data_IF_597565128882
#
_entry.id   IF_597565128882
#
_cell.length_a   1.000
_cell.length_b   1.000
_cell.length_c   1.000
_cell.angle_alpha   90.00
_cell.angle_beta   90.00
_cell.angle_gamma   90.00
#
_symmetry.space_group_name_H-M   'P 1'
#
loop_
_entity.id
_entity.type
_entity.pdbx_description
1 polymer ?
#
# COMPACT_ATOMS: atom_id res chain seq x y z
N UNK A 1 6.78 -1.33 1.79
CA UNK A 1 6.33 -1.00 2.04
C UNK A 1 5.16 -2.63 2.38
N UNK A 2 5.20 -3.91 1.37
CA UNK A 2 5.02 -4.84 1.61
C UNK A 2 4.94 -5.53 2.90
N UNK A 3 6.41 -5.70 2.80
CA UNK A 3 6.83 -6.59 3.82
C UNK A 3 6.76 -5.54 5.49
N UNK A 4 6.17 -4.37 5.48
CA UNK A 4 6.06 -3.82 6.93
C UNK A 4 4.44 -3.89 7.32
N UNK A 5 3.67 -4.19 5.87
CA UNK A 5 2.00 -4.63 6.03
C UNK A 5 1.96 -5.77 6.29
N UNK A 6 3.01 -6.49 6.24
CA UNK A 6 2.64 -8.09 6.05
C UNK A 6 3.10 -8.68 7.25
N UNK A 7 3.92 -7.81 8.58
CA UNK A 7 4.13 -8.54 9.57
C UNK A 7 2.99 -7.32 10.80
N UNK A 8 2.42 -6.71 10.27
CA UNK A 8 1.09 -6.52 11.18
C UNK A 8 0.10 -7.62 11.92
N UNK A 9 -0.31 -7.51 13.27
CA UNK A 9 -0.82 -8.75 13.68
C UNK A 9 -2.32 -8.62 13.02
N UNK A 10 -2.38 -9.69 12.83
CA UNK A 10 -4.22 -9.68 12.01
C UNK A 10 -4.14 -9.60 10.46
N UNK A 11 -2.74 -9.09 10.01
CA UNK A 11 -2.06 -9.39 8.27
C UNK A 11 -2.41 -10.58 7.94
N UNK A 12 -3.49 -11.16 6.87
CA UNK A 12 -3.21 -12.89 6.80
C UNK A 12 -2.66 -12.80 5.39
N UNK A 13 -3.13 -12.01 4.72
CA UNK A 13 -2.26 -11.74 3.25
C UNK A 13 -1.81 -10.65 2.76
N UNK A 14 -0.59 -10.60 1.67
CA UNK A 14 -0.42 -9.34 1.20
C UNK A 14 -0.04 -9.72 -0.38
N UNK A 15 -0.36 -9.14 -1.23
CA UNK A 15 0.06 -9.32 -2.71
C UNK A 15 0.53 -7.36 -3.32
N UNK A 16 1.06 -7.76 -4.00
CA UNK A 16 1.49 -6.55 -4.72
C UNK A 16 0.91 -6.75 -6.48
N UNK A 17 0.77 -5.10 -6.82
CA UNK A 17 0.41 -5.28 -7.65
C UNK A 17 0.47 -4.16 -8.17
N UNK A 18 -0.72 -4.02 -9.65
CA UNK A 18 -1.24 -2.47 -10.15
C UNK A 18 -2.80 -2.21 -10.29
N UNK A 19 -3.28 -0.72 -9.77
CA UNK A 19 -5.00 -0.44 -9.67
C UNK A 19 -4.26 1.20 -10.12
N UNK A 20 -6.08 1.84 -10.09
CA UNK A 20 -6.16 3.24 -10.21
C UNK A 20 -5.71 3.59 -11.68
N UNK A 21 -5.46 2.54 -12.83
CA UNK A 21 -5.29 3.32 -13.40
C UNK A 21 -6.33 2.49 -14.72
N UNK A 22 -6.23 2.51 -16.46
CA UNK A 22 -7.27 2.32 -17.08
C UNK A 22 -6.80 1.34 -18.49
N UNK A 23 -5.26 0.64 -18.12
CA UNK A 23 -4.66 -0.04 -19.08
C UNK A 23 -5.45 -1.67 -18.57
N UNK A 24 -5.34 -2.44 -19.29
CA UNK A 24 -6.02 -3.76 -19.02
C UNK A 24 -4.47 -4.82 -18.83
N UNK A 25 -4.43 -5.60 -17.88
CA UNK A 25 -3.32 -6.56 -17.77
C UNK A 25 -1.72 -6.00 -17.91
N UNK A 26 -1.71 -5.17 -17.02
CA UNK A 26 -0.14 -4.72 -17.32
C UNK A 26 0.75 -4.85 -17.09
N UNK A 27 1.82 -4.50 -17.76
CA UNK A 27 3.44 -5.55 -17.07
C UNK A 27 4.28 -4.27 -16.37
N UNK A 28 4.98 -4.67 -15.70
CA UNK A 28 5.95 -4.09 -15.08
C UNK A 28 6.46 -2.79 -15.47
N UNK A 29 6.72 -3.31 -17.11
CA UNK A 29 7.50 -2.09 -17.68
C UNK A 29 6.23 -1.27 -18.95
N UNK A 30 5.51 -1.69 -18.82
CA UNK A 30 4.17 -0.74 -19.22
C UNK A 30 3.66 0.37 -17.66
N UNK A 31 4.13 -0.32 -16.81
CA UNK A 31 3.73 0.81 -15.71
C UNK A 31 4.72 1.94 -15.64
N UNK A 32 5.78 1.16 -15.60
CA UNK A 32 7.12 2.22 -15.27
C UNK A 32 6.78 3.12 -16.41
N UNK A 33 6.54 2.77 -17.91
CA UNK A 33 6.38 3.81 -18.97
C UNK A 33 5.58 5.16 -18.20
N UNK A 34 4.66 4.58 -17.80
CA UNK A 34 4.06 5.77 -17.03
C UNK A 34 2.60 5.99 -17.60
N UNK A 35 2.26 5.67 -19.22
CA UNK A 35 1.28 5.75 -19.58
C UNK A 35 -0.10 5.50 -19.52
N UNK A 36 0.04 3.93 -18.11
CA UNK A 36 -0.90 3.00 -18.09
C UNK A 36 -1.64 4.21 -16.79
N UNK A 37 -1.65 4.98 -16.24
CA UNK A 37 -2.10 5.59 -15.29
C UNK A 37 -2.25 4.67 -14.05
N UNK A 38 -1.91 3.02 -13.59
CA UNK A 38 -1.91 2.69 -12.62
C UNK A 38 -0.54 2.94 -11.32
N UNK A 39 -0.97 2.92 -10.21
CA UNK A 39 -0.04 3.04 -9.19
C UNK A 39 0.45 1.42 -8.92
N UNK A 40 1.41 1.43 -8.58
CA UNK A 40 2.19 0.17 -7.62
C UNK A 40 1.40 0.05 -6.59
N UNK A 41 0.74 -0.80 -5.96
CA UNK A 41 0.09 -1.10 -5.14
C UNK A 41 -0.11 -2.44 -4.15
N UNK A 42 -0.60 -2.78 -2.93
CA UNK A 42 -0.02 -3.66 -1.81
C UNK A 42 -1.87 -3.98 -1.82
N UNK A 43 -2.32 -4.70 -1.91
CA UNK A 43 -3.52 -5.24 -1.61
C UNK A 43 -3.22 -6.22 -0.26
N UNK A 44 -4.10 -6.02 0.82
CA UNK A 44 -3.64 -6.63 2.11
C UNK A 44 -5.07 -6.77 2.45
N UNK A 45 -5.10 -8.65 3.01
CA UNK A 45 -5.94 -9.59 3.75
C UNK A 45 -5.56 -9.15 5.29
N UNK A 46 -6.64 -9.11 6.04
CA UNK A 46 -6.65 -9.37 7.40
C UNK A 46 -7.66 -9.14 8.57
N UNK A 47 -7.70 -9.95 9.49
CA UNK A 47 -8.62 -10.46 9.86
C UNK A 47 -9.12 -8.92 10.86
N UNK A 48 -10.37 -8.89 10.52
CA UNK A 48 -11.35 -7.33 11.52
C UNK A 48 -10.92 -7.76 13.30
N UNK A 49 -10.61 -8.30 13.55
CA UNK A 49 -10.86 -9.42 14.98
C UNK A 49 -9.68 -9.11 15.52
N UNK A 50 -8.30 -8.51 14.84
CA UNK A 50 -7.36 -8.93 15.45
C UNK A 50 -6.77 -6.93 15.13
N UNK A 51 -7.03 -6.41 13.74
CA UNK A 51 -6.58 -5.52 13.15
C UNK A 51 -7.81 -4.90 12.78
N UNK A 52 -7.99 -3.13 12.77
CA UNK A 52 -8.84 -2.46 12.51
C UNK A 52 -8.12 -1.89 11.52
N UNK A 53 -9.52 -1.70 10.74
CA UNK A 53 -8.91 -0.85 9.04
C UNK A 53 -7.93 0.77 9.72
N UNK A 54 -8.05 1.14 10.54
CA UNK A 54 -7.15 2.20 10.97
C UNK A 54 -5.80 2.05 11.48
N UNK A 55 -5.52 0.97 12.12
CA UNK A 55 -4.39 0.22 11.75
C UNK A 55 -3.55 -0.13 10.98
N UNK A 56 -4.26 -0.39 9.80
CA UNK A 56 -3.59 -0.64 8.55
C UNK A 56 -3.36 0.89 7.68
N UNK A 57 -4.04 1.67 8.15
CA UNK A 57 -3.72 2.83 7.20
C UNK A 57 -2.66 3.52 7.85
N UNK A 58 -2.28 3.47 9.36
CA UNK A 58 -1.43 4.34 10.10
C UNK A 58 -0.41 3.60 10.18
N UNK A 59 -0.58 1.96 9.80
CA UNK A 59 0.95 1.36 8.95
C UNK A 59 1.86 1.87 8.25
N UNK A 60 0.60 1.98 7.12
CA UNK A 60 1.17 2.62 5.66
C UNK A 60 1.51 4.14 5.72
N UNK A 61 0.48 4.45 6.73
CA UNK A 61 1.15 6.30 6.87
C UNK A 61 2.64 6.10 7.46
N UNK A 62 2.91 5.55 8.14
CA UNK A 62 3.99 5.53 9.04
C UNK A 62 5.60 5.17 8.08
N UNK A 63 5.40 4.52 7.08
CA UNK A 63 6.30 4.33 5.85
C UNK A 63 7.43 5.06 5.62
N UNK A 64 6.62 6.30 5.52
CA UNK A 64 7.62 7.42 4.94
C UNK A 64 7.43 7.81 3.38
N UNK A 65 6.97 6.90 3.00
CA UNK A 65 6.63 6.67 1.86
C UNK A 65 5.76 7.82 1.17
N UNK A 66 4.75 8.05 1.63
CA UNK A 66 3.64 8.70 1.49
C UNK A 66 3.86 10.18 1.57
N UNK A 67 3.57 10.86 0.72
CA UNK A 67 3.95 12.57 -0.03
C UNK A 67 5.78 12.48 -0.68
N UNK A 68 6.26 12.20 -0.37
CA UNK A 68 7.70 11.68 -0.96
C UNK A 68 7.63 10.96 -2.55
N UNK A 69 6.62 10.38 -3.23
CA UNK A 69 6.56 9.55 -4.10
C UNK A 69 4.80 10.32 -4.44
N UNK A 70 4.78 11.23 -5.07
CA UNK A 70 3.42 11.67 -5.27
C UNK A 70 3.14 11.68 -6.67
N UNK A 71 3.57 11.19 -7.68
CA UNK A 71 3.39 11.39 -8.91
C UNK A 71 3.15 9.64 -9.57
N UNK A 72 2.76 9.55 -11.27
CA UNK A 72 2.89 8.35 -11.64
C UNK A 72 2.39 7.09 -11.01
N UNK A 73 3.34 6.07 -11.19
CA UNK A 73 3.13 4.78 -10.84
C UNK A 73 3.31 4.89 -8.91
N UNK A 74 4.14 5.86 -8.27
CA UNK A 74 4.45 5.54 -6.98
C UNK A 74 3.82 6.68 -6.30
N UNK A 75 2.91 7.21 -6.64
CA UNK A 75 1.64 7.95 -5.99
C UNK A 75 1.26 7.52 -5.25
N UNK A 76 0.79 8.06 -3.84
CA UNK A 76 0.19 7.52 -2.32
C UNK A 76 -1.09 7.57 -2.62
N UNK A 77 -1.34 6.42 -2.23
CA UNK A 77 -3.27 6.30 -2.28
C UNK A 77 -3.39 5.07 -1.44
N UNK A 78 -4.62 5.51 -1.61
CA UNK A 78 -5.67 4.57 -0.80
C UNK A 78 -7.02 3.85 -0.83
N UNK A 79 -6.71 2.93 -1.50
CA UNK A 79 -7.85 2.35 -2.37
C UNK A 79 -9.14 1.44 -1.54
N UNK A 80 -10.34 1.99 -1.59
CA UNK A 80 -11.44 1.79 -0.36
C UNK A 80 -12.38 0.75 -1.29
N UNK A 81 -12.91 -0.62 -0.97
CA UNK A 81 -13.75 -1.02 -1.51
C UNK A 81 -15.36 -0.95 -1.39
N UNK A 82 -15.21 -0.09 -0.30
CA UNK A 82 -16.74 0.42 0.13
C UNK A 82 -16.79 1.90 0.27
N UNK A 83 -18.04 2.41 0.30
CA UNK A 83 -17.80 3.66 0.62
C UNK A 83 -18.23 4.32 1.92
N UNK A 84 -18.96 3.24 2.56
CA UNK A 84 -18.83 3.49 4.28
C UNK A 84 -17.47 3.53 4.63
N UNK A 85 -16.00 3.17 4.56
CA UNK A 85 -14.89 3.04 4.55
C UNK A 85 -14.23 4.17 4.27
N UNK A 86 -14.80 5.23 4.10
CA UNK A 86 -14.02 6.62 3.78
C UNK A 86 -14.01 7.35 4.66
N UNK A 87 -15.04 7.65 6.01
CA UNK A 87 -15.39 8.05 6.91
C UNK A 87 -13.83 7.57 8.21
N UNK A 88 -13.86 6.51 7.91
CA UNK A 88 -12.80 5.47 8.92
C UNK A 88 -11.13 5.84 8.04
N UNK A 89 -11.08 6.09 6.82
CA UNK A 89 -9.93 6.23 6.00
C UNK A 89 -9.64 7.87 6.48
N UNK A 90 -10.46 8.47 6.42
CA UNK A 90 -10.28 10.23 6.31
C UNK A 90 -9.94 10.44 8.04
N UNK A 91 -10.84 9.80 9.03
CA UNK A 91 -10.46 9.67 10.30
C UNK A 91 -8.90 9.12 11.00
N UNK A 92 -8.94 7.78 10.36
CA UNK A 92 -7.21 7.70 10.94
C UNK A 92 -6.11 8.97 10.17
N UNK A 93 -6.01 8.83 9.09
CA UNK A 93 -4.82 10.16 7.85
C UNK A 93 -5.00 11.28 8.75
N UNK A 94 -6.56 12.11 9.62
CA UNK A 94 -6.52 13.33 10.28
C UNK A 94 -5.55 12.94 11.53
N UNK A 95 -6.08 11.83 12.00
CA UNK A 95 -5.28 11.67 13.64
C UNK A 95 -3.94 11.33 12.93
N UNK A 96 -3.66 10.55 12.36
CA UNK A 96 -1.80 10.78 11.79
C UNK A 96 -1.18 11.83 11.84
N UNK A 97 -2.04 12.81 11.42
CA UNK A 97 -1.47 14.21 11.14
C UNK A 97 -1.02 14.87 12.09
N UNK A 98 -2.24 14.82 12.64
CA UNK A 98 -2.68 15.48 14.40
C UNK A 98 -1.28 15.13 14.97
N UNK A 99 -1.42 13.81 15.30
CA UNK A 99 -0.13 13.41 16.32
C UNK A 99 1.08 13.42 15.61
N UNK A 100 1.33 13.65 14.25
CA UNK A 100 2.90 14.03 14.06
C UNK A 100 2.93 15.29 13.34
N UNK A 101 2.22 15.68 13.11
CA UNK A 101 2.25 17.64 12.85
C UNK A 101 2.73 17.41 11.51
N UNK A 102 2.38 16.27 10.44
CA UNK A 102 3.20 16.19 9.08
C UNK A 102 1.76 16.36 8.05
N UNK A 103 1.46 16.83 7.72
CA UNK A 103 0.33 16.72 6.38
C UNK A 103 0.82 15.43 4.71
N UNK A 104 -0.68 14.56 5.56
CA UNK A 104 -0.40 13.21 4.60
C UNK A 104 -0.65 13.74 2.89
N UNK A 105 0.35 13.89 2.10
CA UNK A 105 -0.03 14.07 0.63
C UNK A 105 -0.44 12.68 0.06
N UNK A 106 -1.99 12.13 0.54
CA UNK A 106 -2.51 10.49 0.06
C UNK A 106 -4.05 11.05 -0.43
N UNK A 107 -3.64 10.07 -1.80
CA UNK A 107 -4.97 10.01 -2.26
C UNK A 107 -6.25 9.01 -1.83
N UNK A 108 -7.31 9.62 -1.71
CA UNK A 108 -8.45 8.21 -0.84
C UNK A 108 -9.46 7.97 -2.76
N UNK A 109 -9.15 6.92 -2.86
CA UNK A 109 -9.75 6.67 -4.23
C UNK A 109 -10.28 5.60 -4.22
N UNK A 110 -11.90 5.08 -4.88
CA UNK A 110 -12.36 3.46 -5.05
C UNK A 110 -11.79 2.78 -5.42
N UNK A 111 -11.79 1.94 -5.05
CA UNK A 111 -10.57 0.51 -5.51
C UNK A 111 -11.25 -0.17 -6.65
N UNK A 112 -10.41 0.07 -7.56
CA UNK A 112 -10.82 -0.81 -9.17
C UNK A 112 -9.99 -2.31 -9.42
N UNK A 113 -9.86 -2.75 -10.90
CA UNK A 113 -9.48 -3.82 -10.65
C UNK A 113 -8.35 -3.75 -10.65
N UNK A 114 -7.43 -4.25 -9.69
CA UNK A 114 -6.16 -5.31 -8.77
C UNK A 114 -5.27 -6.09 -9.96
N UNK A 115 -4.76 -5.69 -10.84
CA UNK A 115 -3.65 -6.66 -11.43
C UNK A 115 -2.26 -7.18 -10.42
N UNK A 116 -2.43 -8.60 -10.26
CA UNK A 116 -1.02 -8.51 -9.67
C UNK A 116 0.08 -8.38 -10.46
N UNK A 117 0.49 -7.96 -9.78
CA UNK A 117 2.57 -8.31 -10.51
C UNK A 117 3.19 -9.72 -10.67
N UNK A 118 3.94 -9.67 -11.50
CA UNK A 118 5.15 -10.61 -11.69
C UNK A 118 5.39 -11.34 -10.54
N UNK A 119 5.54 -12.49 -10.24
CA UNK A 119 5.79 -13.57 -9.37
C UNK A 119 7.93 -12.68 -8.79
N UNK A 120 8.51 -12.47 -9.59
CA UNK A 120 9.65 -11.80 -8.90
C UNK A 120 9.30 -10.65 -7.80
N UNK A 121 8.49 -9.79 -7.96
CA UNK A 121 8.08 -8.69 -7.11
C UNK A 121 7.35 -9.12 -6.00
N UNK A 122 6.44 -10.45 -5.92
CA UNK A 122 5.95 -10.66 -4.41
C UNK A 122 7.07 -11.07 -3.21
N UNK A 123 7.05 -10.45 -2.43
CA UNK A 123 7.88 -10.45 -1.42
C UNK A 123 9.28 -10.38 -1.43
N UNK A 124 9.09 -9.41 -2.43
CA UNK A 124 10.31 -9.04 -2.88
C UNK A 124 11.77 -8.83 -1.89
N UNK A 125 10.95 -7.73 -0.93
CA UNK A 125 12.19 -7.81 0.39
C UNK A 125 12.63 -8.98 1.18
N UNK A 126 11.67 -9.84 1.45
CA UNK A 126 11.96 -11.26 2.02
C UNK A 126 12.95 -12.32 0.98
N UNK A 127 12.67 -12.38 0.17
CA UNK A 127 13.59 -13.08 -1.23
C UNK A 127 14.92 -12.48 -1.09
N UNK A 128 15.03 -11.38 -0.95
CA UNK A 128 16.22 -10.55 -1.68
C UNK A 128 17.35 -10.11 -0.18
N UNK A 129 16.57 -9.86 1.06
CA UNK A 129 16.77 -9.57 2.30
C UNK A 129 17.95 -10.87 2.98
N UNK A 130 18.13 -11.54 2.15
CA UNK A 130 19.13 -12.30 2.88
C UNK A 130 21.16 -12.12 2.55
N UNK A 131 21.06 -10.96 2.73
CA UNK A 131 22.65 -10.13 2.35
C UNK A 131 22.31 -9.41 3.79
N UNK A 132 21.79 -9.18 4.53
CA UNK A 132 21.23 -8.19 5.87
C UNK A 132 21.53 -9.34 7.37
N UNK A 133 22.58 -9.67 7.19
CA UNK A 133 23.39 -10.96 8.67
C UNK A 133 22.53 -10.25 9.76
N UNK A 134 21.50 -11.09 10.30
CA UNK A 134 20.76 -10.75 11.65
C UNK A 134 21.40 -11.22 12.62
N UNK A 135 22.81 -10.69 13.33
CA UNK A 135 23.24 -10.92 14.49
C UNK A 135 22.10 -11.20 15.34
N UNK A 136 21.45 -12.06 15.74
CA UNK A 136 20.70 -12.73 16.53
C UNK A 136 21.31 -12.42 17.88
N UNK A 137 20.72 -11.28 18.60
CA UNK A 137 21.05 -11.31 20.26
C UNK A 137 19.60 -11.32 20.81
#
# INVERSE_FOLDING_TARGET
MEDALSKLNGVTGTVVGYTGGTAQNPSYEQVCSGGTGHAEAVKVTFDLTKASYKQIVKEYLASGLVGYLSTGQYRSGIFYEKESEIPEVNAAVAEYEKETGKKMQVRIEPAHTFWRAEEYHQKYYVKHSLGLCRVLK
#
